data_IF_022474011364
#
_entry.id   IF_022474011364
#
_cell.length_a   1.000
_cell.length_b   1.000
_cell.length_c   1.000
_cell.angle_alpha   90.00
_cell.angle_beta   90.00
_cell.angle_gamma   90.00
#
_symmetry.space_group_name_H-M   'P 1'
#
loop_
_entity.id
_entity.type
_entity.pdbx_description
1 polymer ?
#
# COMPACT_ATOMS: atom_id res chain seq x y z
N UNK A 1 8.63 3.82 5.32
CA UNK A 1 8.16 3.70 3.84
C UNK A 1 6.86 3.72 3.52
N UNK A 2 6.10 2.50 4.06
CA UNK A 2 4.52 1.89 3.69
C UNK A 2 3.56 2.92 4.48
N UNK A 3 3.73 3.44 6.03
CA UNK A 3 2.73 4.71 6.29
C UNK A 3 3.02 5.91 5.60
N UNK A 4 3.94 6.61 4.69
CA UNK A 4 4.51 7.55 3.69
C UNK A 4 3.66 7.44 2.59
N UNK A 5 3.67 6.30 1.75
CA UNK A 5 2.89 6.05 0.83
C UNK A 5 1.11 6.05 1.50
N UNK A 6 0.90 5.66 2.12
CA UNK A 6 -1.06 5.27 2.71
C UNK A 6 -1.08 6.85 2.76
N UNK A 7 -0.48 7.50 3.69
CA UNK A 7 -0.63 9.56 4.01
C UNK A 7 -0.32 10.06 2.83
N UNK A 8 0.08 9.78 1.89
CA UNK A 8 0.36 10.22 0.68
C UNK A 8 -0.83 10.06 -0.44
N UNK A 9 -1.63 8.89 -0.26
CA UNK A 9 -1.99 8.61 -1.67
C UNK A 9 -3.12 8.28 -1.20
N UNK A 10 -3.68 8.28 0.38
CA UNK A 10 -5.02 8.01 0.58
C UNK A 10 -5.45 9.94 1.46
N UNK A 11 -4.21 10.78 0.90
CA UNK A 11 -4.64 12.06 2.10
C UNK A 11 -5.22 12.15 3.37
N UNK A 12 -4.23 11.33 4.12
CA UNK A 12 -5.03 10.86 5.22
C UNK A 12 -3.32 11.82 6.46
N UNK A 13 -3.66 12.11 7.69
CA UNK A 13 -2.56 12.51 8.28
C UNK A 13 -1.41 10.94 8.77
N UNK A 14 -0.27 11.21 8.39
CA UNK A 14 0.71 10.35 9.27
C UNK A 14 0.33 9.70 10.23
N UNK A 15 0.30 11.13 11.14
CA UNK A 15 -0.06 10.65 12.82
C UNK A 15 -0.77 9.35 12.66
N UNK A 16 -1.94 9.82 12.28
CA UNK A 16 -3.35 8.94 12.22
C UNK A 16 -3.01 7.27 12.09
N UNK A 17 -2.14 7.32 11.20
CA UNK A 17 -1.60 5.81 11.27
C UNK A 17 -0.49 5.25 12.00
N UNK A 18 0.08 5.95 12.70
CA UNK A 18 1.11 5.31 13.49
C UNK A 18 0.06 5.38 15.01
N UNK A 19 -0.69 6.14 15.44
CA UNK A 19 -2.12 5.99 16.07
C UNK A 19 -2.75 4.80 16.28
N UNK A 20 -3.17 4.34 14.90
CA UNK A 20 -4.05 3.19 14.84
C UNK A 20 -3.14 2.17 14.72
N UNK A 21 -1.71 2.46 14.17
CA UNK A 21 -0.31 1.33 14.63
C UNK A 21 -0.19 1.15 16.02
N UNK A 22 0.14 2.20 17.20
CA UNK A 22 0.13 1.44 18.37
C UNK A 22 -1.04 1.23 19.00
N UNK A 23 -1.96 1.42 18.40
CA UNK A 23 -3.55 0.87 19.31
C UNK A 23 -3.40 -0.78 18.73
N UNK A 24 -2.69 -1.20 17.78
CA UNK A 24 -1.96 -2.88 18.07
C UNK A 24 -2.49 -3.22 16.38
N UNK A 25 -2.95 -2.05 15.43
CA UNK A 25 -3.18 -2.92 13.95
C UNK A 25 -2.48 -2.86 13.35
N UNK A 26 -2.04 -4.25 12.84
CA UNK A 26 -0.86 -4.70 11.68
C UNK A 26 -1.15 -3.78 10.65
N UNK A 27 0.39 -4.16 9.91
CA UNK A 27 0.38 -3.60 8.24
C UNK A 27 -0.58 -3.59 7.38
N UNK A 28 -1.17 -4.80 7.35
CA UNK A 28 -1.83 -5.25 6.02
C UNK A 28 -3.56 -4.62 6.93
N UNK A 29 -4.11 -4.76 8.05
CA UNK A 29 -5.15 -4.11 8.47
C UNK A 29 -5.00 -2.65 8.73
N UNK A 30 -4.14 -1.60 8.70
CA UNK A 30 -3.56 0.10 7.58
C UNK A 30 -3.87 -0.46 6.43
N UNK A 31 -3.49 -0.74 5.90
CA UNK A 31 -3.83 -1.05 4.12
C UNK A 31 -5.20 -1.07 3.97
N UNK A 32 -6.24 -2.09 4.77
CA UNK A 32 -7.47 -2.29 4.79
C UNK A 32 -8.12 -1.29 5.08
N UNK A 33 -8.35 -1.04 6.22
CA UNK A 33 -9.31 0.28 7.00
C UNK A 33 -8.75 1.70 6.82
N UNK A 34 -7.64 2.06 5.85
CA UNK A 34 -7.66 3.18 5.36
C UNK A 34 -8.13 3.50 3.87
N UNK A 35 -8.18 2.40 2.97
CA UNK A 35 -8.29 2.18 1.88
C UNK A 35 -9.70 2.34 1.74
N UNK A 36 -10.44 1.39 2.27
CA UNK A 36 -12.17 1.36 3.03
C UNK A 36 -12.46 2.78 3.02
N UNK A 37 -11.82 3.14 3.72
CA UNK A 37 -12.63 4.53 4.35
C UNK A 37 -12.37 5.48 2.87
N UNK A 38 -10.75 5.78 2.36
CA UNK A 38 -11.10 6.07 1.35
C UNK A 38 -12.50 5.93 0.31
N UNK A 39 -12.14 4.83 0.13
CA UNK A 39 -13.39 4.28 -1.26
C UNK A 39 -14.69 4.73 -0.55
N UNK A 40 -15.26 3.99 0.70
CA UNK A 40 -16.42 3.81 1.08
C UNK A 40 -17.40 5.06 1.62
N UNK A 41 -16.25 5.93 2.28
CA UNK A 41 -16.41 6.29 3.46
C UNK A 41 -16.96 6.19 5.02
N UNK A 42 -16.84 4.67 5.04
CA UNK A 42 -16.83 3.91 6.35
C UNK A 42 -15.85 4.67 7.11
N UNK A 43 -15.83 5.33 8.54
CA UNK A 43 -14.78 5.74 9.70
C UNK A 43 -13.58 4.89 9.70
N UNK A 44 -12.69 5.13 10.01
CA UNK A 44 -11.22 3.91 10.13
C UNK A 44 -11.49 3.19 11.63
N UNK A 45 -11.93 3.95 12.54
CA UNK A 45 -12.60 3.58 13.74
C UNK A 45 -13.52 1.95 13.14
N UNK A 46 -14.58 2.17 12.48
CA UNK A 46 -15.46 1.23 12.01
C UNK A 46 -14.79 -0.09 11.93
N UNK A 47 -14.04 0.18 10.93
CA UNK A 47 -13.23 -0.93 10.09
C UNK A 47 -12.42 -1.44 11.09
N UNK A 48 -11.61 -0.97 12.09
CA UNK A 48 -10.87 -1.47 13.15
C UNK A 48 -11.96 -2.08 13.58
N UNK A 49 -12.34 -1.74 14.65
CA UNK A 49 -13.10 -2.43 15.84
C UNK A 49 -14.12 -3.50 14.64
N UNK A 50 -14.22 -3.15 13.50
CA UNK A 50 -15.14 -4.96 13.21
C UNK A 50 -13.76 -5.96 12.74
N UNK A 51 -12.75 -5.56 12.90
CA UNK A 51 -11.43 -6.21 12.57
C UNK A 51 -11.49 -6.84 14.12
N UNK A 52 -11.09 -5.82 15.12
CA UNK A 52 -10.88 -6.80 16.12
C UNK A 52 -12.00 -7.50 17.34
N UNK A 53 -12.78 -6.77 16.75
CA UNK A 53 -14.10 -8.06 17.42
C UNK A 53 -14.64 -9.11 16.64
N UNK A 54 -14.47 -8.93 15.25
CA UNK A 54 -15.10 -10.22 14.52
C UNK A 54 -14.28 -10.39 13.71
N UNK A 55 -12.99 -10.33 13.70
CA UNK A 55 -12.02 -10.78 12.68
C UNK A 55 -12.47 -10.46 11.37
N UNK A 56 -12.10 -11.33 10.53
CA UNK A 56 -12.72 -11.51 9.00
C UNK A 56 -13.81 -11.52 8.88
N UNK A 57 -15.18 -12.17 9.84
CA UNK A 57 -16.47 -12.04 9.68
C UNK A 57 -17.13 -10.80 9.90
N UNK A 58 -16.44 -9.95 10.56
CA UNK A 58 -16.96 -8.60 11.31
C UNK A 58 -16.43 -7.79 10.36
N UNK A 59 -15.18 -7.76 9.42
CA UNK A 59 -14.91 -6.57 8.43
C UNK A 59 -15.65 -6.80 7.49
N UNK A 60 -16.17 -8.07 6.98
CA UNK A 60 -16.82 -8.61 5.72
C UNK A 60 -17.94 -8.12 5.64
N UNK A 61 -18.62 -7.94 7.29
CA UNK A 61 -20.24 -7.74 6.64
C UNK A 61 -20.21 -6.13 6.65
N UNK A 62 -18.93 -5.87 7.16
CA UNK A 62 -18.58 -4.11 6.43
C UNK A 62 -18.42 -3.88 5.33
N UNK A 63 -17.50 -4.93 4.75
CA UNK A 63 -17.36 -4.34 3.26
C UNK A 63 -18.32 -5.13 2.41
N UNK A 64 -19.22 -5.65 2.43
CA UNK A 64 -20.39 -6.04 1.59
C UNK A 64 -21.48 -5.10 1.74
N UNK A 65 -21.55 -4.40 2.21
CA UNK A 65 -22.46 -2.87 2.73
C UNK A 65 -21.76 -1.73 1.00
N UNK A 66 -21.12 -1.66 1.01
CA UNK A 66 -20.38 -0.95 0.48
C UNK A 66 -19.70 -1.45 -0.72
N UNK A 67 -19.90 -2.41 -1.30
CA UNK A 67 -19.23 -3.94 -2.43
C UNK A 67 -19.31 -3.20 -3.81
N UNK A 68 -20.13 -1.90 -4.00
CA UNK A 68 -20.14 -0.75 -5.07
C UNK A 68 -18.90 0.23 -5.36
N UNK A 69 -18.47 0.81 -4.40
CA UNK A 69 -16.94 1.92 -3.97
C UNK A 69 -15.91 0.89 -4.14
N UNK A 70 -15.68 -0.19 -4.31
CA UNK A 70 -13.99 -0.86 -4.67
C UNK A 70 -14.05 -0.90 -6.22
N UNK A 71 -12.71 -0.70 -6.28
CA UNK A 71 -12.30 -1.06 -7.52
C UNK A 71 -12.19 -2.53 -7.74
N UNK A 72 -11.68 -3.10 -8.91
CA UNK A 72 -11.68 -4.21 -9.35
C UNK A 72 -10.55 -5.28 -8.46
N UNK A 73 -8.95 -4.51 -8.40
CA UNK A 73 -7.71 -5.31 -7.67
C UNK A 73 -8.78 -5.67 -6.33
N UNK A 74 -9.06 -4.62 -5.01
CA UNK A 74 -9.94 -5.09 -3.67
C UNK A 74 -11.28 -6.01 -4.23
N UNK A 75 -12.22 -5.70 -4.98
CA UNK A 75 -13.54 -6.94 -5.50
C UNK A 75 -12.64 -7.98 -5.69
N UNK A 76 -11.45 -8.00 -6.21
CA UNK A 76 -11.18 -9.26 -6.26
C UNK A 76 -10.55 -9.95 -5.50
N UNK A 77 -10.10 -9.39 -4.39
CA UNK A 77 -9.67 -9.89 -3.01
C UNK A 77 -10.78 -10.38 -2.26
N UNK A 78 -11.61 -9.41 -2.36
CA UNK A 78 -12.91 -9.87 -1.29
C UNK A 78 -13.51 -11.64 -1.87
N UNK A 79 -13.20 -11.63 -3.03
CA UNK A 79 -13.88 -13.03 -4.07
C UNK A 79 -13.29 -14.34 -3.51
N UNK A 80 -11.58 -14.41 -3.69
CA UNK A 80 -10.91 -15.48 -4.13
C UNK A 80 -10.78 -15.37 -2.47
N UNK A 81 -11.57 -15.83 -1.56
CA UNK A 81 -11.17 -16.55 0.09
C UNK A 81 -10.58 -15.11 0.81
N UNK A 82 -11.61 -14.16 1.13
CA UNK A 82 -10.73 -12.99 1.81
C UNK A 82 -9.93 -13.19 2.87
N UNK A 83 -8.69 -12.94 3.00
CA UNK A 83 -7.96 -12.80 4.11
C UNK A 83 -7.43 -12.09 4.17
N UNK A 84 -6.63 -11.56 5.57
CA UNK A 84 -6.32 -10.04 5.70
C UNK A 84 -5.45 -9.42 4.88
N UNK A 85 -4.50 -10.41 4.58
CA UNK A 85 -3.45 -10.25 3.50
C UNK A 85 -4.01 -10.08 1.79
N UNK A 86 -4.58 -10.69 1.89
CA UNK A 86 -5.69 -10.82 0.45
C UNK A 86 -6.31 -9.50 0.10
N UNK A 87 -6.46 -9.00 1.20
CA UNK A 87 -7.72 -7.75 0.98
C UNK A 87 -6.92 -6.51 1.06
N UNK A 88 -5.44 -6.58 1.93
CA UNK A 88 -4.36 -5.55 1.93
C UNK A 88 -3.41 -5.58 0.85
N UNK A 89 -3.27 -7.15 0.00
CA UNK A 89 -2.93 -6.84 -1.22
C UNK A 89 -3.58 -6.11 -2.50
N UNK A 90 -5.02 -6.48 -2.24
CA UNK A 90 -5.58 -5.93 -3.41
C UNK A 90 -5.98 -4.15 -2.97
N UNK A 91 -6.05 -3.72 -1.96
CA UNK A 91 -6.01 -2.30 -1.52
C UNK A 91 -4.42 -1.71 -1.92
N UNK A 92 -3.59 -2.31 -1.83
CA UNK A 92 -2.30 -2.39 -2.15
C UNK A 92 -2.11 -1.61 -4.13
N UNK A 93 -2.00 -2.86 -4.68
CA UNK A 93 -2.57 -2.52 -5.98
C UNK A 93 -3.49 -1.37 -6.27
N UNK A 94 -4.56 -1.50 -5.55
CA UNK A 94 -5.94 -0.12 -6.04
C UNK A 94 -5.31 0.78 -6.12
N UNK A 95 -4.09 0.92 -4.94
CA UNK A 95 -3.70 2.50 -4.74
C UNK A 95 -2.48 2.27 -5.82
N UNK A 96 -1.44 1.27 -5.94
CA UNK A 96 -0.31 2.16 -6.98
C UNK A 96 -1.15 2.18 -8.46
N UNK A 97 -2.39 1.27 -8.54
CA UNK A 97 -2.38 1.15 -9.99
C UNK A 97 -3.09 2.78 -10.04
N UNK A 98 -4.39 3.11 -9.56
CA UNK A 98 -5.32 4.15 -9.43
C UNK A 98 -4.53 5.61 -8.84
N UNK A 99 -3.32 5.45 -8.11
CA UNK A 99 -2.91 6.85 -7.29
C UNK A 99 -1.65 7.07 -7.89
N UNK A 100 -0.93 5.82 -8.00
CA UNK A 100 0.95 6.04 -8.65
C UNK A 100 0.90 5.77 -9.77
N UNK A 101 -0.52 5.60 -10.36
CA UNK A 101 -0.39 5.12 -11.90
C UNK A 101 0.68 3.81 -12.21
N UNK A 102 0.88 3.42 -11.94
CA UNK A 102 1.47 2.21 -11.66
C UNK A 102 1.14 1.09 -12.92
N UNK A 103 1.80 -0.26 -13.88
CA UNK A 103 1.09 -0.84 -14.43
C UNK A 103 0.28 -1.96 -13.85
N UNK A 104 -0.64 -2.60 -14.46
CA UNK A 104 -1.39 -3.58 -13.22
C UNK A 104 -0.13 -4.96 -13.52
N UNK A 105 0.23 -5.19 -15.24
CA UNK A 105 1.57 -6.07 -15.40
C UNK A 105 2.76 -6.13 -14.44
N UNK A 106 3.06 -4.99 -14.50
CA UNK A 106 4.08 -4.38 -13.76
C UNK A 106 4.27 -4.95 -12.09
N UNK A 107 3.09 -5.06 -11.23
CA UNK A 107 2.49 -5.07 -10.40
C UNK A 107 2.29 -6.84 -10.19
N UNK A 108 1.74 -7.54 -11.34
CA UNK A 108 1.96 -9.09 -11.05
C UNK A 108 3.15 -9.56 -11.38
N UNK A 109 4.11 -9.20 -12.25
CA UNK A 109 5.48 -9.59 -12.18
C UNK A 109 6.01 -9.25 -10.83
N UNK A 110 6.15 -8.57 -10.13
CA UNK A 110 6.52 -7.94 -8.68
C UNK A 110 5.94 -9.02 -7.75
N UNK A 111 4.34 -9.50 -7.89
CA UNK A 111 3.87 -10.43 -7.13
C UNK A 111 4.50 -12.08 -6.80
N UNK A 112 4.83 -12.12 -8.43
CA UNK A 112 5.36 -13.49 -8.59
C UNK A 112 6.72 -13.97 -8.17
N UNK A 113 7.25 -12.81 -8.07
CA UNK A 113 8.63 -13.21 -6.77
C UNK A 113 9.06 -12.90 -5.82
N UNK A 114 6.81 -13.20 -4.94
CA UNK A 114 6.90 -13.21 -3.69
C UNK A 114 7.62 -11.91 -2.84
N UNK A 115 7.76 -11.00 -3.27
CA UNK A 115 8.17 -9.78 -2.01
C UNK A 115 7.56 -9.25 -1.30
N UNK A 116 8.10 -8.94 0.01
CA UNK A 116 6.86 -8.55 0.68
C UNK A 116 6.35 -7.63 0.19
N UNK A 117 5.44 -7.23 1.14
CA UNK A 117 4.43 -5.49 0.61
C UNK A 117 5.53 -4.76 0.65
N UNK A 118 6.70 -4.57 1.80
CA UNK A 118 7.34 -3.28 2.25
C UNK A 118 8.22 -3.57 1.31
N UNK A 119 8.93 -4.69 0.64
CA UNK A 119 10.34 -4.56 -0.78
C UNK A 119 9.22 -4.04 -1.98
N UNK A 120 8.11 -4.49 -2.47
CA UNK A 120 7.39 -4.02 -3.16
C UNK A 120 7.16 -2.22 -2.93
N UNK A 121 6.39 -1.97 -2.01
CA UNK A 121 6.57 -0.52 -1.77
C UNK A 121 7.93 0.17 -1.85
N UNK A 122 9.61 -0.46 -1.84
CA UNK A 122 10.77 0.46 -1.69
C UNK A 122 11.23 0.18 -3.30
N UNK A 123 10.94 -1.12 -3.72
CA UNK A 123 11.09 -1.25 -5.70
C UNK A 123 11.10 -0.19 -5.98
N UNK A 124 9.10 0.35 -5.91
CA UNK A 124 8.44 0.67 -6.48
C UNK A 124 8.50 2.35 -6.45
N UNK A 125 9.03 2.55 -5.30
CA UNK A 125 9.22 4.01 -4.62
C UNK A 125 10.52 3.98 -5.43
N UNK A 126 11.72 3.77 -5.41
CA UNK A 126 13.24 3.90 -6.07
C UNK A 126 13.10 3.89 -7.74
N UNK A 127 12.17 2.94 -8.15
CA UNK A 127 12.01 3.00 -9.37
C UNK A 127 11.38 3.98 -10.41
N UNK A 128 10.54 4.52 -9.67
CA UNK A 128 10.39 6.24 -10.03
C UNK A 128 10.88 7.19 -9.67
N UNK A 129 11.88 7.59 -8.69
CA UNK A 129 13.02 8.24 -8.76
C UNK A 129 14.27 8.26 -9.61
N UNK A 130 14.70 6.96 -9.58
CA UNK A 130 15.77 6.60 -10.72
C UNK A 130 15.73 6.36 -11.80
N UNK A 131 14.05 6.02 -11.97
CA UNK A 131 13.90 5.71 -13.60
C UNK A 131 14.67 4.68 -14.34
N UNK A 132 14.38 3.32 -12.78
CA UNK A 132 15.24 1.99 -13.31
C UNK A 132 13.92 1.31 -12.75
N UNK A 133 14.06 -0.14 -13.74
CA UNK A 133 13.08 -0.97 -13.46
C UNK A 133 12.97 -1.32 -12.09
N UNK A 134 12.14 -1.62 -11.15
CA UNK A 134 12.00 -2.23 -9.87
C UNK A 134 12.01 -3.45 -10.02
N UNK A 135 11.75 -4.36 -10.79
CA UNK A 135 12.75 -5.86 -10.92
C UNK A 135 14.06 -5.96 -10.79
N UNK A 136 14.66 -5.12 -11.34
CA UNK A 136 15.99 -4.80 -11.38
C UNK A 136 16.93 -4.98 -9.95
N UNK A 137 16.23 -3.49 -9.50
CA UNK A 137 16.15 -3.13 -8.23
C UNK A 137 16.29 -4.07 -6.93
N UNK A 138 15.09 -4.61 -7.14
CA UNK A 138 14.87 -6.44 -6.46
C UNK A 138 16.19 -7.14 -6.09
N UNK A 139 16.08 -7.14 -7.55
CA UNK A 139 17.49 -8.53 -8.15
C UNK A 139 18.60 -8.12 -7.68
N UNK A 140 19.30 -6.98 -8.07
CA UNK A 140 20.17 -6.28 -7.16
C UNK A 140 20.35 -6.54 -5.62
N UNK A 141 19.44 -6.08 -4.85
CA UNK A 141 19.09 -6.37 -3.28
C UNK A 141 19.60 -7.55 -3.30
N UNK A 142 18.69 -8.52 -3.89
CA UNK A 142 18.43 -10.34 -3.27
C UNK A 142 19.71 -10.90 -3.98
N UNK A 143 20.67 -10.51 -4.57
CA UNK A 143 21.37 -10.96 -4.98
C UNK A 143 22.93 -10.51 -4.19
N UNK A 144 22.80 -9.27 -3.35
CA UNK A 144 23.55 -8.77 -2.62
C UNK A 144 24.93 -7.52 -3.21
N UNK A 145 24.22 -7.08 -3.99
CA UNK A 145 25.17 -6.18 -5.09
C UNK A 145 24.80 -4.98 -4.56
N UNK A 146 23.35 -4.30 -3.56
CA UNK A 146 22.99 -3.48 -3.18
C UNK A 146 22.20 -3.65 -2.10
N UNK A 147 22.01 -3.11 -1.02
CA UNK A 147 20.90 -2.38 -0.09
C UNK A 147 20.25 -1.51 -0.07
N UNK A 148 19.11 -1.52 0.14
CA UNK A 148 17.71 -0.57 0.25
C UNK A 148 18.66 0.71 1.03
N UNK A 149 18.78 0.72 1.95
CA UNK A 149 19.41 1.86 2.23
C UNK A 149 21.02 2.54 1.37
N UNK A 150 21.28 1.55 1.20
CA UNK A 150 22.40 2.61 0.26
C UNK A 150 22.02 2.82 -1.45
N UNK A 151 20.18 2.19 -1.72
CA UNK A 151 19.68 2.71 -3.11
C UNK A 151 18.88 4.04 -2.79
N UNK A 152 18.46 3.67 -1.56
CA UNK A 152 17.79 5.43 -0.65
C UNK A 152 18.34 6.23 -0.72
N UNK A 153 20.25 5.85 -0.20
CA UNK A 153 21.25 7.08 -0.01
C UNK A 153 21.11 7.62 -1.45
N UNK A 154 21.31 7.00 -2.37
CA UNK A 154 21.67 7.45 -3.94
C UNK A 154 21.24 8.36 -4.62
N UNK A 155 19.36 8.02 -4.16
CA UNK A 155 18.80 9.04 -4.74
C UNK A 155 18.77 10.69 -3.77
N UNK A 156 19.75 10.62 -3.04
CA UNK A 156 20.33 12.09 -1.90
C UNK A 156 18.95 12.42 -1.18
N UNK A 157 17.61 11.70 -0.79
CA UNK A 157 16.48 11.87 0.14
C UNK A 157 16.56 11.32 1.50
N UNK A 158 16.57 12.17 2.39
CA UNK A 158 16.61 12.11 3.54
C UNK A 158 14.75 11.56 3.74
N UNK A 159 15.39 10.33 5.24
CA UNK A 159 13.83 9.73 5.31
C UNK A 159 12.87 10.35 5.88
N UNK A 160 13.05 11.67 6.80
CA UNK A 160 11.44 13.19 6.61
C UNK A 160 11.14 13.93 5.55
N UNK A 161 11.91 13.34 4.52
CA UNK A 161 11.19 13.94 3.12
C UNK A 161 10.65 12.46 2.37
N UNK A 162 10.41 11.48 2.53
CA UNK A 162 9.28 10.35 1.87
C UNK A 162 8.43 10.83 1.89
N UNK A 163 7.81 11.40 2.72
CA UNK A 163 6.24 11.44 2.39
C UNK A 163 5.83 12.16 1.50
N UNK A 164 6.68 13.44 1.35
CA UNK A 164 6.37 14.88 0.62
C UNK A 164 6.64 14.29 -0.85
N UNK A 165 8.18 13.12 -1.11
CA UNK A 165 8.47 12.46 -2.10
C UNK A 165 7.64 11.68 -3.21
N UNK A 166 6.04 10.92 -2.25
CA UNK A 166 5.61 10.33 -2.61
C UNK A 166 3.92 11.28 -3.13
N UNK A 167 4.00 12.37 -2.31
CA UNK A 167 2.78 13.33 -2.59
C UNK A 167 3.67 14.16 -4.33
N UNK A 168 4.80 14.19 -4.13
CA UNK A 168 4.93 14.50 -5.63
C UNK A 168 5.06 13.49 -6.46
N UNK A 169 5.69 12.27 -6.68
CA UNK A 169 5.14 11.20 -7.74
C UNK A 169 3.89 11.04 -7.93
N UNK A 170 2.96 10.89 -6.93
CA UNK A 170 1.94 10.77 -7.11
C UNK A 170 0.65 12.21 -8.13
N UNK A 171 1.62 13.32 -7.89
CA UNK A 171 0.49 14.46 -8.55
C UNK A 171 1.34 14.39 -10.22
N UNK A 172 2.76 13.96 -10.10
CA UNK A 172 3.05 13.88 -11.38
C UNK A 172 2.80 12.93 -12.41
N UNK A 173 2.38 11.78 -11.97
CA UNK A 173 1.69 10.57 -12.89
C UNK A 173 0.23 10.85 -13.21
N UNK A 174 -0.28 11.98 -12.36
CA UNK A 174 -1.79 12.47 -13.00
C UNK A 174 -1.92 13.72 -14.02
N UNK A 175 -0.54 13.78 -14.56
CA UNK A 175 -0.53 14.66 -15.61
C UNK A 175 -0.42 14.30 -16.86
#
# INVERSE_FOLDING_TARGET
MQNSLIAAALSVSKRSIVQAKMGGADADLLWVAYYVSDRSGIEIEDALSAWMDGGMTGLSALLVKSADKFDAPFVMAMKDGPSLESLADGAFRSVMISQVDIDATLLASLSEKQLKRKEQVMALFLSLLLAENPLDLYESVAGGQSTWGQLLDSTGIDPGQIEETWRKLIRAGKG
#
